data_IF_380196229475
#
_entry.id   IF_380196229475
#
_cell.length_a   1.000
_cell.length_b   1.000
_cell.length_c   1.000
_cell.angle_alpha   90.00
_cell.angle_beta   90.00
_cell.angle_gamma   90.00
#
_symmetry.space_group_name_H-M   'P 1'
#
loop_
_entity.id
_entity.type
_entity.pdbx_description
1 polymer ?
#
# COMPACT_ATOMS: atom_id res chain seq x y z
N UNK A 1 -7.47 -12.84 -5.09
CA UNK A 1 -9.06 -13.20 -5.14
C UNK A 1 -10.09 -12.10 -5.89
N UNK A 2 -9.55 -10.83 -4.72
CA UNK A 2 -10.56 -9.84 -5.16
C UNK A 2 -9.94 -9.26 -6.28
N UNK A 3 -9.15 -8.82 -6.74
CA UNK A 3 -8.47 -8.54 -7.93
C UNK A 3 -8.76 -9.24 -8.98
N UNK A 4 -8.53 -10.57 -9.07
CA UNK A 4 -8.60 -11.20 -9.76
C UNK A 4 -10.76 -11.09 -10.24
N UNK A 5 -11.35 -11.28 -9.43
CA UNK A 5 -12.86 -10.57 -9.45
C UNK A 5 -13.57 -9.51 -10.31
N UNK A 6 -12.18 -8.31 -9.45
CA UNK A 6 -12.49 -7.27 -10.55
C UNK A 6 -12.06 -7.56 -12.42
N UNK A 7 -11.04 -8.19 -12.37
CA UNK A 7 -10.46 -8.12 -13.88
C UNK A 7 -11.79 -9.64 -14.38
N UNK A 8 -11.93 -10.07 -13.69
CA UNK A 8 -12.88 -10.81 -14.58
C UNK A 8 -14.49 -10.66 -14.92
N UNK A 9 -14.71 -9.51 -14.20
CA UNK A 9 -16.05 -8.55 -14.05
C UNK A 9 -15.78 -7.66 -15.05
N UNK A 10 -14.42 -6.98 -15.59
CA UNK A 10 -14.57 -6.38 -16.95
C UNK A 10 -14.43 -7.74 -18.19
N UNK A 11 -13.67 -8.64 -18.31
CA UNK A 11 -13.85 -9.71 -19.37
C UNK A 11 -15.18 -9.83 -19.61
N UNK A 12 -15.90 -10.63 -18.51
CA UNK A 12 -17.10 -10.83 -18.91
C UNK A 12 -18.17 -9.93 -19.15
N UNK A 13 -17.72 -8.76 -18.96
CA UNK A 13 -18.97 -7.51 -19.40
C UNK A 13 -18.03 -6.44 -20.80
N UNK A 14 -17.24 -6.50 -21.02
CA UNK A 14 -16.82 -5.76 -22.27
C UNK A 14 -15.61 -6.74 -23.25
N UNK A 15 -15.54 -7.94 -22.50
CA UNK A 15 -14.68 -9.10 -23.41
C UNK A 15 -13.28 -8.87 -23.42
N UNK A 16 -12.41 -9.07 -24.70
CA UNK A 16 -10.67 -8.95 -24.59
C UNK A 16 -10.38 -9.90 -23.72
N UNK A 17 -8.55 -9.18 -23.49
CA UNK A 17 -8.21 -9.61 -23.11
C UNK A 17 -7.23 -8.97 -21.40
N UNK A 18 -7.10 -8.98 -20.67
CA UNK A 18 -6.66 -8.67 -19.21
C UNK A 18 -6.03 -7.15 -19.74
N UNK A 19 -4.76 -7.55 -20.88
CA UNK A 19 -3.94 -6.57 -21.25
C UNK A 19 -4.43 -5.29 -22.14
N UNK A 20 -5.65 -5.70 -22.60
CA UNK A 20 -6.15 -4.00 -23.12
C UNK A 20 -6.73 -3.29 -22.42
N UNK A 21 -7.16 -3.53 -20.76
CA UNK A 21 -7.04 -2.88 -19.78
C UNK A 21 -6.25 -2.36 -18.74
N UNK A 22 -5.32 -2.65 -19.23
CA UNK A 22 -4.26 -2.05 -17.85
C UNK A 22 -3.99 -0.72 -17.81
N UNK A 23 -3.43 0.22 -16.78
CA UNK A 23 -3.49 1.52 -16.34
C UNK A 23 -4.72 2.40 -16.38
N UNK A 24 -4.94 3.67 -16.15
CA UNK A 24 -6.16 4.16 -15.81
C UNK A 24 -7.04 4.41 -17.02
N UNK A 25 -8.36 4.43 -16.70
CA UNK A 25 -9.74 4.57 -17.30
C UNK A 25 -9.81 3.66 -18.69
N UNK A 26 -9.08 2.72 -18.25
CA UNK A 26 -9.45 1.56 -20.35
C UNK A 26 -10.25 0.75 -19.96
N UNK A 27 -11.15 0.70 -18.86
CA UNK A 27 -12.34 0.35 -18.48
C UNK A 27 -13.27 1.16 -19.17
N UNK A 28 -14.29 0.73 -20.84
CA UNK A 28 -14.71 1.43 -21.03
C UNK A 28 -16.04 1.94 -20.31
N UNK A 29 -16.52 1.30 -19.96
CA UNK A 29 -18.02 1.06 -18.65
C UNK A 29 -18.43 0.54 -17.34
N UNK A 30 -19.64 1.01 -17.09
CA UNK A 30 -19.96 -0.07 -15.75
C UNK A 30 -19.23 -1.41 -16.14
N UNK A 31 -19.05 -2.27 -15.05
CA UNK A 31 -18.82 -3.91 -15.02
C UNK A 31 -20.55 -4.31 -14.26
N UNK A 32 -20.36 -5.57 -14.51
CA UNK A 32 -21.02 -6.44 -13.48
C UNK A 32 -21.22 -6.16 -12.20
N UNK A 33 -22.25 -5.92 -11.56
CA UNK A 33 -21.83 -5.76 -10.26
C UNK A 33 -20.99 -6.84 -9.08
N UNK A 34 -20.10 -6.24 -8.55
CA UNK A 34 -18.77 -7.26 -7.39
C UNK A 34 -19.65 -6.69 -6.34
N UNK A 35 -19.95 -7.81 -5.26
CA UNK A 35 -20.32 -8.27 -4.05
C UNK A 35 -18.62 -8.52 -3.67
N UNK A 36 -17.77 -7.66 -2.59
CA UNK A 36 -16.72 -8.37 -2.09
C UNK A 36 -16.86 -8.75 -0.71
N UNK A 37 -16.44 -9.09 -0.45
CA UNK A 37 -16.51 -10.10 0.81
C UNK A 37 -15.05 -10.79 1.58
N UNK A 38 -13.73 -9.64 1.59
CA UNK A 38 -12.47 -9.81 2.23
C UNK A 38 -12.70 -10.76 3.46
N UNK A 39 -12.07 -12.06 3.19
CA UNK A 39 -11.18 -12.56 4.72
C UNK A 39 -9.37 -12.48 4.92
N UNK A 40 -8.85 -11.59 4.54
CA UNK A 40 -8.08 -10.52 5.10
C UNK A 40 -8.08 -9.38 5.13
N UNK A 41 -7.63 -9.32 6.15
CA UNK A 41 -8.00 -7.55 6.91
C UNK A 41 -6.16 -6.53 5.90
N UNK A 42 -6.13 -6.55 4.95
CA UNK A 42 -4.96 -5.94 4.70
C UNK A 42 -5.24 -4.69 2.87
N UNK A 43 -5.42 -5.42 1.58
CA UNK A 43 -5.76 -4.61 0.55
C UNK A 43 -6.59 -3.87 0.24
N UNK A 44 -7.48 -3.89 1.26
CA UNK A 44 -8.49 -2.26 0.84
C UNK A 44 -9.23 -3.05 -0.64
N UNK A 45 -8.97 -4.08 -1.58
CA UNK A 45 -9.55 -4.49 -2.37
C UNK A 45 -11.03 -4.49 -3.08
N UNK A 46 -11.22 -4.47 -1.67
CA UNK A 46 -13.20 -4.48 -1.71
C UNK A 46 -13.62 -2.88 -1.93
N UNK A 47 -13.19 -2.13 -1.36
CA UNK A 47 -13.53 -0.33 -1.67
C UNK A 47 -12.40 0.50 -2.60
N UNK A 48 -11.70 -0.14 -3.60
CA UNK A 48 -10.45 0.41 -4.19
C UNK A 48 -11.06 0.28 -5.51
N UNK A 49 -10.46 1.57 -6.73
CA UNK A 49 -10.79 1.14 -8.11
C UNK A 49 -9.63 0.55 -8.80
N UNK A 50 -9.02 -0.58 -7.97
CA UNK A 50 -7.56 -0.92 -8.53
C UNK A 50 -7.65 -2.45 -8.89
N UNK A 51 -7.37 -3.01 -9.64
CA UNK A 51 -7.02 -4.34 -9.89
C UNK A 51 -5.89 -4.66 -10.13
N UNK A 52 -4.88 -5.34 -9.21
CA UNK A 52 -3.45 -5.60 -9.33
C UNK A 52 -3.56 -7.28 -9.76
N UNK A 53 -2.59 -7.38 -11.16
CA UNK A 53 -2.63 -8.82 -11.42
C UNK A 53 -1.03 -8.64 -11.60
N UNK A 54 -0.76 -10.38 -11.55
CA UNK A 54 0.74 -11.19 -12.57
C UNK A 54 0.90 -11.28 -14.00
N UNK A 55 1.52 -10.47 -14.70
CA UNK A 55 1.84 -10.43 -16.06
C UNK A 55 2.86 -11.32 -16.53
N UNK A 56 2.02 -12.30 -16.70
CA UNK A 56 3.67 -13.56 -16.83
C UNK A 56 4.34 -13.05 -18.26
N UNK A 57 3.95 -12.46 -19.22
CA UNK A 57 4.68 -12.04 -20.04
C UNK A 57 5.97 -10.85 -19.83
N UNK A 58 5.21 -9.98 -18.52
CA UNK A 58 6.21 -9.08 -18.76
C UNK A 58 6.97 -9.10 -17.31
N UNK A 59 6.50 -10.40 -16.21
CA UNK A 59 7.26 -10.46 -15.22
C UNK A 59 7.21 -9.46 -13.98
N UNK A 60 6.22 -8.76 -14.20
CA UNK A 60 5.73 -7.73 -13.47
C UNK A 60 4.50 -7.51 -13.39
N UNK A 61 4.20 -7.15 -11.86
CA UNK A 61 2.47 -6.56 -11.58
C UNK A 61 2.57 -5.60 -12.71
N UNK A 62 0.83 -5.58 -12.64
CA UNK A 62 0.12 -4.53 -13.51
C UNK A 62 -0.90 -3.77 -13.27
N UNK A 63 -1.72 -2.89 -13.16
CA UNK A 63 -2.89 -2.57 -12.94
C UNK A 63 -3.72 -1.87 -13.59
N UNK A 64 -4.90 -2.69 -13.40
CA UNK A 64 -6.17 -2.26 -13.66
C UNK A 64 -7.02 -0.85 -12.88
N UNK A 65 -6.82 0.18 -13.29
CA UNK A 65 -7.37 1.17 -12.57
C UNK A 65 -8.67 1.91 -13.45
N UNK A 66 -9.90 1.94 -12.87
CA UNK A 66 -11.07 2.16 -13.06
C UNK A 66 -11.88 2.46 -12.04
N UNK A 67 -13.10 3.17 -11.63
CA UNK A 67 -13.97 3.37 -11.08
C UNK A 67 -15.08 3.00 -11.27
N UNK A 68 -15.54 2.05 -12.54
CA UNK A 68 -15.91 1.21 -12.64
C UNK A 68 -15.76 -0.39 -11.99
N UNK A 69 -14.78 -0.44 -11.37
CA UNK A 69 -14.32 -1.63 -11.02
C UNK A 69 -14.49 -1.46 -9.76
N UNK A 70 -15.12 -0.61 -8.65
CA UNK A 70 -15.16 -0.55 -7.34
C UNK A 70 -15.81 -1.54 -7.10
N UNK A 71 -16.18 -2.14 -6.27
CA UNK A 71 -17.29 -3.43 -5.50
C UNK A 71 -18.09 -2.21 -5.49
N UNK A 72 -19.63 -3.06 -5.86
CA UNK A 72 -20.97 -2.58 -5.62
C UNK A 72 -21.08 -2.54 -4.43
N UNK A 73 -20.72 -3.67 -3.55
CA UNK A 73 -21.38 -4.18 -1.99
C UNK A 73 -20.19 -4.33 -1.38
N UNK A 74 -19.39 -4.13 -0.41
CA UNK A 74 -18.77 -4.49 0.58
C UNK A 74 -19.01 -5.16 1.60
N UNK A 75 -18.78 -5.99 2.19
CA UNK A 75 -19.26 -6.63 3.29
C UNK A 75 -17.56 -7.15 4.14
N UNK A 76 -17.26 -6.27 5.16
CA UNK A 76 -16.02 -6.42 5.69
C UNK A 76 -16.53 -7.09 7.61
N UNK A 77 -16.84 -8.52 7.52
CA UNK A 77 -17.08 -8.71 8.75
C UNK A 77 -15.43 -9.56 9.54
N UNK A 78 -15.48 -8.84 10.52
CA UNK A 78 -14.20 -8.92 10.88
C UNK A 78 -14.09 -11.16 11.24
N UNK A 79 -15.12 -11.28 12.00
CA UNK A 79 -15.33 -13.00 11.67
C UNK A 79 -14.61 -13.99 10.72
N UNK A 80 -14.92 -13.37 9.82
CA UNK A 80 -14.05 -14.32 8.20
C UNK A 80 -12.63 -13.86 8.65
N UNK A 81 -11.79 -13.44 9.19
CA UNK A 81 -10.70 -13.28 9.43
C UNK A 81 -10.08 -13.89 10.59
N UNK A 82 -10.83 -14.62 11.64
CA UNK A 82 -10.56 -15.38 12.71
C UNK A 82 -9.76 -16.73 12.89
N UNK A 83 -9.70 -17.39 11.40
CA UNK A 83 -8.69 -18.85 11.24
C UNK A 83 -8.00 -17.99 10.31
N UNK A 84 -7.63 -16.66 10.35
CA UNK A 84 -5.99 -16.09 9.34
C UNK A 84 -5.04 -16.39 9.95
N UNK A 85 -4.07 -17.08 9.51
CA UNK A 85 -2.59 -17.23 10.45
C UNK A 85 -2.07 -16.02 10.94
N UNK A 86 -1.10 -15.98 12.22
CA UNK A 86 -0.64 -14.62 12.40
C UNK A 86 0.58 -14.54 11.23
N UNK A 87 1.00 -15.04 10.89
CA UNK A 87 1.96 -14.44 9.65
C UNK A 87 1.14 -13.73 8.29
N UNK A 88 0.28 -14.49 8.18
CA UNK A 88 -0.37 -13.88 7.21
C UNK A 88 -1.14 -12.20 7.55
N UNK A 89 -1.84 -12.44 8.83
CA UNK A 89 -2.61 -11.39 9.76
C UNK A 89 -1.22 -10.48 9.42
N UNK A 90 0.15 -10.49 10.13
CA UNK A 90 1.03 -9.61 10.28
C UNK A 90 1.07 -8.81 8.87
N UNK A 91 1.27 -9.72 7.83
CA UNK A 91 1.40 -9.16 6.57
C UNK A 91 0.64 -7.97 5.91
N UNK A 92 -0.30 -8.56 6.24
CA UNK A 92 -1.78 -8.26 5.53
C UNK A 92 -2.22 -6.88 6.22
N UNK A 93 -1.91 -7.17 7.85
CA UNK A 93 -2.17 -5.75 7.92
C UNK A 93 -0.83 -4.52 7.86
N UNK A 94 0.27 -4.90 8.34
CA UNK A 94 1.07 -4.30 7.65
C UNK A 94 0.95 -3.61 6.13
N UNK A 95 0.68 -4.11 4.90
CA UNK A 95 0.28 -3.55 3.96
C UNK A 95 -0.74 -2.75 4.03
N UNK A 96 -1.88 -3.06 5.40
CA UNK A 96 -3.10 -1.76 4.98
C UNK A 96 -2.31 -0.54 5.69
N UNK A 97 -1.36 -0.85 6.67
CA UNK A 97 -0.62 0.42 7.74
C UNK A 97 0.55 1.29 6.46
N UNK A 98 0.79 0.28 6.09
CA UNK A 98 1.68 1.23 4.75
C UNK A 98 0.93 1.77 3.82
N UNK A 99 -0.52 1.20 3.53
CA UNK A 99 -1.43 2.17 2.32
C UNK A 99 -2.14 3.28 3.47
N UNK A 100 -1.79 3.12 4.48
CA UNK A 100 -2.57 4.37 5.25
C UNK A 100 -1.79 5.43 4.93
N UNK A 101 -0.19 5.19 5.62
CA UNK A 101 0.93 6.11 5.62
C UNK A 101 0.88 6.38 4.19
N UNK A 102 1.10 5.73 3.03
CA UNK A 102 1.64 6.63 1.60
C UNK A 102 -0.34 7.53 1.07
N UNK A 103 -1.08 7.02 1.67
CA UNK A 103 -2.13 7.65 1.16
C UNK A 103 -2.08 8.99 1.97
N UNK A 104 -1.73 8.96 3.25
CA UNK A 104 -1.98 10.24 4.30
C UNK A 104 -0.55 11.59 3.80
N UNK A 105 0.25 10.70 3.39
CA UNK A 105 1.84 11.64 3.21
C UNK A 105 2.23 11.58 1.90
N UNK A 106 0.78 11.02 0.70
CA UNK A 106 1.06 11.23 -0.68
C UNK A 106 0.95 13.13 -1.13
N UNK A 107 1.23 13.49 -2.10
CA UNK A 107 1.43 14.83 -2.58
C UNK A 107 0.02 15.10 -2.96
N UNK A 108 -0.28 16.50 -2.28
CA UNK A 108 -1.58 17.51 -2.66
C UNK A 108 -1.51 17.91 -4.15
N UNK A 109 -2.26 17.34 -4.95
CA UNK A 109 -2.15 17.90 -6.63
C UNK A 109 -2.91 19.21 -6.17
N UNK A 110 -2.80 20.24 -7.48
CA UNK A 110 -3.32 21.68 -7.77
C UNK A 110 -4.66 20.92 -7.83
N UNK A 111 -6.10 21.21 -7.47
CA UNK A 111 -7.30 21.12 -8.42
C UNK A 111 -7.36 21.97 -9.60
N UNK A 112 -7.99 21.01 -10.60
CA UNK A 112 -8.33 21.29 -11.76
C UNK A 112 -9.78 20.71 -12.43
N UNK A 113 -10.31 21.31 -13.25
CA UNK A 113 -11.87 21.08 -13.64
C UNK A 113 -11.56 19.51 -14.17
N UNK A 114 -10.46 18.98 -14.58
CA UNK A 114 -10.37 17.76 -15.11
C UNK A 114 -9.77 16.84 -14.79
N UNK A 115 -8.80 16.70 -13.41
CA UNK A 115 -8.56 16.30 -12.78
C UNK A 115 -8.96 14.66 -12.42
N UNK A 116 -9.74 14.67 -12.29
CA UNK A 116 -10.74 13.39 -11.55
C UNK A 116 -11.23 12.68 -13.17
N UNK A 117 -11.29 13.58 -14.55
CA UNK A 117 -11.22 12.33 -15.75
C UNK A 117 -9.91 12.38 -16.08
N UNK A 118 -8.63 12.75 -15.99
CA UNK A 118 -7.29 12.45 -16.14
C UNK A 118 -7.03 11.15 -15.39
N UNK A 119 -7.29 11.41 -13.76
CA UNK A 119 -6.56 10.69 -13.13
C UNK A 119 -7.34 9.79 -12.30
N UNK A 120 -7.61 8.72 -12.03
CA UNK A 120 -7.94 7.86 -11.02
C UNK A 120 -7.75 7.81 -9.96
N UNK A 121 -6.69 8.02 -9.60
CA UNK A 121 -5.37 8.75 -7.91
C UNK A 121 -5.38 10.21 -8.19
N UNK A 122 -6.30 10.66 -7.64
CA UNK A 122 -6.48 12.49 -7.26
C UNK A 122 -5.46 13.14 -6.37
N UNK A 123 -4.24 12.47 -5.54
CA UNK A 123 -3.94 12.56 -4.75
C UNK A 123 -4.40 12.95 -3.34
N UNK A 124 -3.28 13.27 -2.18
CA UNK A 124 -4.30 13.17 -0.71
C UNK A 124 -5.47 14.33 -1.08
N UNK A 125 -6.35 14.24 0.01
CA UNK A 125 -7.61 15.33 -0.25
C UNK A 125 -7.98 15.21 1.66
N UNK A 126 -8.39 16.28 2.01
CA UNK A 126 -9.41 16.06 3.25
C UNK A 126 -10.19 14.87 3.85
N UNK A 127 -11.12 14.42 2.44
CA UNK A 127 -11.50 13.27 3.05
C UNK A 127 -10.40 11.77 3.12
N UNK A 128 -9.51 11.99 2.26
CA UNK A 128 -8.36 10.57 2.16
C UNK A 128 -7.44 10.82 3.42
N UNK A 129 -7.29 12.04 4.25
CA UNK A 129 -6.68 12.32 5.17
C UNK A 129 -7.46 11.78 6.67
N UNK A 130 -8.53 12.10 6.59
CA UNK A 130 -9.51 11.58 7.41
C UNK A 130 -9.32 10.21 7.38
N UNK A 131 -9.61 9.10 6.88
CA UNK A 131 -9.42 8.15 6.80
C UNK A 131 -8.64 7.15 6.91
N UNK A 132 -7.32 7.97 6.44
CA UNK A 132 -5.89 7.53 6.57
C UNK A 132 -5.19 7.46 8.04
N UNK A 133 -5.78 8.65 8.33
CA UNK A 133 -5.10 8.90 9.62
C UNK A 133 -6.11 8.29 10.69
N UNK A 134 -7.08 7.66 10.55
CA UNK A 134 -7.86 6.88 11.20
C UNK A 134 -8.01 5.43 10.98
N UNK A 135 -7.01 5.37 9.78
CA UNK A 135 -6.93 3.40 9.56
C UNK A 135 -5.60 3.74 10.51
N UNK A 136 -4.45 4.38 11.02
CA UNK A 136 -3.64 4.64 11.36
C UNK A 136 -3.30 4.50 12.48
N UNK A 137 -4.53 5.00 12.89
CA UNK A 137 -4.84 4.80 14.45
C UNK A 137 -5.55 3.48 14.81
N UNK A 138 -6.07 2.88 14.30
CA UNK A 138 -6.24 1.35 14.39
C UNK A 138 -6.31 0.67 14.09
N UNK A 139 -5.14 0.22 13.04
CA UNK A 139 -4.39 -0.57 13.09
C UNK A 139 -2.79 -0.54 13.98
N UNK A 140 -2.38 0.44 14.28
CA UNK A 140 -1.50 0.60 15.18
C UNK A 140 -2.02 0.22 16.61
N UNK A 141 -3.56 0.33 17.18
CA UNK A 141 -4.12 -0.25 18.47
C UNK A 141 -4.25 -1.65 18.23
N UNK A 142 -4.41 -2.55 17.14
CA UNK A 142 -5.04 -3.75 16.69
C UNK A 142 -4.37 -4.55 16.25
N UNK A 143 -3.30 -4.52 15.25
CA UNK A 143 -2.36 -5.10 14.31
C UNK A 143 -1.20 -6.41 15.75
N UNK A 144 -0.73 -5.86 16.51
CA UNK A 144 0.38 -6.52 16.95
C UNK A 144 -0.52 -7.85 17.96
N UNK A 145 -1.73 -7.14 18.71
CA UNK A 145 -2.63 -8.00 19.30
C UNK A 145 -3.67 -9.23 18.44
N UNK A 146 -3.99 -9.03 17.26
CA UNK A 146 -4.63 -9.90 16.16
C UNK A 146 -3.57 -11.00 15.82
N UNK A 147 -1.92 -10.34 15.72
CA UNK A 147 -0.95 -11.44 14.87
C UNK A 147 -0.58 -12.37 16.36
N UNK A 148 -0.62 -11.96 17.88
CA UNK A 148 -0.44 -12.29 18.74
C UNK A 148 -1.39 -13.30 19.23
N UNK A 149 -2.49 -13.08 19.66
CA UNK A 149 -3.99 -14.10 19.71
C UNK A 149 -5.01 -13.55 18.55
N UNK A 150 -4.61 -14.58 17.39
CA UNK A 150 -5.53 -14.14 16.46
C UNK A 150 -7.28 -14.59 16.83
N UNK A 151 -7.45 -14.99 18.25
CA UNK A 151 -8.69 -14.93 18.79
C UNK A 151 -9.61 -13.54 19.27
N UNK A 152 -8.75 -12.71 19.48
CA UNK A 152 -8.96 -11.21 19.90
C UNK A 152 -9.90 -10.87 18.64
N UNK A 153 -11.45 -10.64 18.99
CA UNK A 153 -12.39 -10.57 18.31
C UNK A 153 -12.42 -8.60 18.42
N UNK A 154 -11.83 -8.36 19.19
CA UNK A 154 -11.89 -6.77 18.94
C UNK A 154 -10.56 -6.13 18.31
N UNK A 155 -9.51 -7.52 18.18
CA UNK A 155 -8.69 -6.45 17.64
C UNK A 155 -8.55 -6.76 16.38
N UNK A 156 -9.39 -7.99 15.90
CA UNK A 156 -9.47 -8.22 14.51
C UNK A 156 -10.43 -7.24 14.06
N UNK A 157 -11.60 -6.88 14.89
CA UNK A 157 -12.66 -5.73 14.02
C UNK A 157 -11.86 -4.53 14.06
N UNK A 158 -10.42 -3.93 14.96
CA UNK A 158 -10.02 -3.09 14.67
C UNK A 158 -9.15 -2.87 12.92
N UNK A 159 -8.46 -3.87 13.25
CA UNK A 159 -7.49 -4.42 11.79
C UNK A 159 -8.11 -4.48 10.63
N UNK A 160 -9.60 -4.97 10.65
CA UNK A 160 -10.79 -5.26 9.26
C UNK A 160 -11.23 -3.64 9.15
N UNK A 161 -11.45 -3.12 10.07
CA UNK A 161 -11.79 -1.38 10.12
C UNK A 161 -10.70 -0.62 9.48
N UNK A 162 -9.47 -0.81 9.94
CA UNK A 162 -8.17 -0.10 9.54
C UNK A 162 -8.08 -0.12 8.15
N UNK A 163 -7.93 -1.51 7.91
CA UNK A 163 -7.39 -1.87 6.47
C UNK A 163 -8.75 -1.17 5.33
N UNK A 164 -10.14 -1.54 6.28
CA UNK A 164 -11.22 -0.98 4.81
C UNK A 164 -10.72 0.54 5.04
N UNK A 165 -10.60 1.36 6.01
CA UNK A 165 -10.36 2.81 5.80
C UNK A 165 -9.37 3.21 4.80
N UNK A 166 -7.88 2.41 5.26
CA UNK A 166 -6.94 2.67 4.04
C UNK A 166 -6.92 2.37 3.03
N UNK A 167 -7.99 1.33 2.44
CA UNK A 167 -8.27 1.34 1.19
C UNK A 167 -9.28 2.48 0.75
N UNK A 168 -10.54 2.71 1.16
CA UNK A 168 -11.00 4.15 1.04
C UNK A 168 -9.86 5.34 1.04
N UNK A 169 -8.76 5.65 1.79
CA UNK A 169 -8.05 6.92 1.61
C UNK A 169 -7.60 6.56 0.50
N UNK A 170 -6.18 5.47 0.18
CA UNK A 170 -5.59 5.35 -0.79
C UNK A 170 -6.21 4.70 -2.14
N UNK A 171 -7.34 4.59 -2.22
CA UNK A 171 -8.24 4.30 -3.37
C UNK A 171 -9.04 5.52 -3.76
N UNK A 172 -8.27 6.84 -3.20
CA UNK A 172 -8.37 8.35 -4.04
C UNK A 172 -6.84 8.85 -3.78
N UNK A 173 -5.84 8.86 -2.72
CA UNK A 173 -4.80 9.62 -2.67
C UNK A 173 -3.82 8.31 -3.48
N UNK A 174 -4.05 7.53 -3.58
CA UNK A 174 -3.09 6.51 -4.40
C UNK A 174 -1.87 6.02 -3.03
N UNK A 175 -0.96 5.17 -4.01
CA UNK A 175 0.13 4.74 -3.09
C UNK A 175 1.55 5.29 -3.36
N UNK A 176 2.77 5.16 -2.99
CA UNK A 176 3.49 6.06 -3.44
C UNK A 176 5.24 4.95 -3.78
N UNK A 177 6.01 5.31 -3.31
CA UNK A 177 7.63 4.82 -3.05
C UNK A 177 7.65 3.71 -2.56
N UNK A 178 7.32 3.31 -1.71
CA UNK A 178 7.22 1.69 -1.27
C UNK A 178 6.17 0.74 -2.00
N UNK A 179 5.44 1.13 -2.35
CA UNK A 179 4.90 -0.49 -3.40
C UNK A 179 5.55 -0.14 -4.96
N UNK A 180 6.15 1.76 -5.40
CA UNK A 180 6.58 1.26 -6.41
C UNK A 180 8.10 0.24 -6.35
N UNK A 181 8.82 0.04 -5.46
CA UNK A 181 9.85 -0.47 -4.67
C UNK A 181 9.55 -1.99 -5.02
N UNK A 182 8.60 -2.20 -4.01
CA UNK A 182 8.14 -3.65 -4.03
C UNK A 182 7.96 -4.48 -5.16
N UNK A 183 7.44 -3.80 -6.20
CA UNK A 183 7.06 -4.61 -7.55
C UNK A 183 8.27 -5.14 -8.10
N UNK A 184 9.54 -4.57 -8.31
CA UNK A 184 10.44 -5.00 -8.86
C UNK A 184 11.04 -6.08 -7.54
N UNK A 185 11.14 -6.02 -6.62
CA UNK A 185 11.89 -6.57 -5.62
C UNK A 185 11.01 -7.87 -5.14
N UNK A 186 9.51 -7.62 -5.51
CA UNK A 186 8.59 -9.15 -5.49
C UNK A 186 8.72 -9.97 -6.51
N UNK A 187 9.12 -9.25 -7.70
CA UNK A 187 9.10 -10.05 -9.02
C UNK A 187 10.37 -10.85 -8.65
N UNK A 188 11.77 -10.36 -8.24
CA UNK A 188 13.00 -11.40 -8.15
C UNK A 188 12.68 -12.14 -6.97
N UNK A 189 12.54 -11.76 -5.83
CA UNK A 189 12.29 -12.95 -3.95
C UNK A 189 11.12 -13.82 -4.27
N UNK A 190 10.37 -12.97 -5.05
CA UNK A 190 9.38 -13.88 -4.80
C UNK A 190 8.56 -13.64 -3.69
N UNK A 191 9.06 -12.72 -3.10
CA UNK A 191 8.35 -12.05 -1.20
C UNK A 191 6.72 -11.50 -1.60
N UNK A 192 5.85 -12.03 -0.28
CA UNK A 192 4.95 -11.35 0.15
C UNK A 192 4.60 -10.03 -0.40
N UNK A 193 3.73 -9.44 -0.65
CA UNK A 193 3.62 -8.32 -1.47
C UNK A 193 3.49 -7.15 -0.07
N UNK A 194 2.72 -7.41 1.19
CA UNK A 194 2.68 -6.44 2.33
C UNK A 194 4.08 -7.20 3.38
N UNK A 195 4.99 -7.43 2.88
CA UNK A 195 6.27 -7.85 3.68
C UNK A 195 7.13 -7.51 3.13
N UNK A 196 7.02 -7.07 1.85
CA UNK A 196 8.19 -6.09 0.96
C UNK A 196 7.82 -4.90 1.24
N UNK A 197 6.83 -4.38 1.33
CA UNK A 197 5.84 -2.95 1.71
C UNK A 197 6.39 -2.24 2.44
N UNK A 198 6.48 -3.01 4.21
CA UNK A 198 6.23 -3.03 5.39
C UNK A 198 7.64 -2.72 5.64
N UNK A 199 8.46 -3.82 4.55
CA UNK A 199 9.82 -3.50 5.25
C UNK A 199 10.57 -2.29 4.43
N UNK A 200 10.01 -1.91 3.64
CA UNK A 200 10.56 -0.25 2.93
C UNK A 200 9.51 0.38 3.70
N UNK A 201 8.66 0.39 3.90
CA UNK A 201 7.79 1.44 4.74
C UNK A 201 8.80 2.64 5.78
N UNK A 202 9.54 1.91 6.66
CA UNK A 202 10.65 3.24 7.50
C UNK A 202 11.66 3.94 6.95
N UNK A 203 11.61 3.17 5.49
CA UNK A 203 12.86 3.56 4.87
C UNK A 203 12.28 4.67 4.13
N UNK A 204 11.28 4.56 3.38
CA UNK A 204 10.91 5.21 2.31
C UNK A 204 9.95 6.71 3.24
N UNK A 205 9.50 6.78 4.87
CA UNK A 205 8.90 7.22 5.61
C UNK A 205 10.34 8.51 5.61
N UNK A 206 11.87 7.74 6.07
CA UNK A 206 13.06 8.49 7.13
C UNK A 206 13.52 8.96 5.27
N UNK A 207 12.96 9.10 4.26
CA UNK A 207 13.59 9.81 2.76
C UNK A 207 12.36 11.19 2.68
N UNK A 208 11.12 10.56 2.87
CA UNK A 208 10.16 11.91 2.82
C UNK A 208 10.20 12.65 4.35
N UNK A 209 10.80 12.70 4.88
CA UNK A 209 10.65 13.12 6.07
C UNK A 209 10.99 14.04 6.35
N UNK A 210 11.64 15.35 5.51
CA UNK A 210 11.76 16.97 5.55
C UNK A 210 10.81 17.26 4.74
N UNK A 211 9.44 16.69 3.87
CA UNK A 211 8.60 16.73 3.20
C UNK A 211 6.85 16.66 4.05
N UNK A 212 7.45 15.84 4.96
CA UNK A 212 6.08 15.70 5.53
C UNK A 212 5.93 15.41 7.38
N UNK A 213 6.51 16.78 7.46
CA UNK A 213 6.88 16.60 8.89
C UNK A 213 5.61 17.07 9.53
N UNK A 214 4.49 17.80 9.09
CA UNK A 214 3.14 18.22 9.55
C UNK A 214 2.57 16.57 10.03
N UNK A 215 2.73 15.83 8.59
CA UNK A 215 1.88 14.27 8.50
C UNK A 215 2.95 13.62 10.06
N UNK A 216 3.78 13.73 10.04
CA UNK A 216 4.49 12.80 10.94
C UNK A 216 4.08 13.38 12.40
N UNK A 217 4.20 14.49 13.04
CA UNK A 217 3.22 15.36 13.91
C UNK A 217 1.90 15.08 14.22
N UNK A 218 0.79 14.51 13.15
CA UNK A 218 -0.53 13.72 13.38
C UNK A 218 -0.53 12.78 13.26
N UNK A 219 0.28 12.02 12.91
CA UNK A 219 0.71 10.33 13.28
C UNK A 219 0.74 10.21 14.45
N UNK A 220 1.84 11.02 15.15
CA UNK A 220 2.41 10.63 16.26
C UNK A 220 1.01 11.03 17.29
N UNK A 221 0.90 11.92 17.20
CA UNK A 221 -0.64 12.67 17.49
C UNK A 221 -1.91 11.08 17.68
N UNK A 222 -1.68 10.71 16.41
CA UNK A 222 -3.12 9.68 16.02
C UNK A 222 -2.77 8.29 17.07
N UNK A 223 -1.63 8.19 17.21
CA UNK A 223 -0.59 6.61 18.21
C UNK A 223 -0.53 7.13 19.29
N UNK A 224 -0.71 8.05 19.59
CA UNK A 224 -0.44 8.43 21.16
C UNK A 224 1.50 8.52 21.38
N UNK A 225 2.12 9.15 20.07
CA UNK A 225 3.58 9.38 20.61
C UNK A 225 3.84 10.81 21.18
N UNK A 226 5.16 11.52 21.36
CA UNK A 226 5.69 12.44 22.18
C UNK A 226 5.59 13.37 20.94
N UNK A 227 6.18 13.34 20.12
CA UNK A 227 6.42 13.64 19.02
C UNK A 227 6.87 13.24 17.77
N UNK A 228 7.40 13.75 16.32
CA UNK A 228 7.14 13.37 15.05
C UNK A 228 8.28 12.43 14.86
N UNK A 229 9.53 12.76 15.49
CA UNK A 229 11.01 11.72 15.32
C UNK A 229 10.75 10.61 16.49
N UNK A 230 9.96 10.54 17.35
CA UNK A 230 9.51 8.91 17.45
C UNK A 230 8.60 7.96 16.06
N UNK A 231 7.64 8.70 15.95
CA UNK A 231 7.10 7.59 14.72
C UNK A 231 7.37 7.11 13.85
N UNK A 232 8.69 6.79 13.08
CA UNK A 232 9.33 5.82 11.77
C UNK A 232 9.78 4.65 12.75
N UNK A 233 10.84 5.62 14.13
CA UNK A 233 11.32 3.86 14.93
C UNK A 233 10.39 3.42 15.07
N UNK A 234 8.90 3.99 15.94
CA UNK A 234 7.69 3.12 16.10
C UNK A 234 7.36 2.29 15.26
N UNK A 235 6.98 2.29 14.07
CA UNK A 235 6.33 2.03 12.81
C UNK A 235 7.76 0.57 12.52
N UNK A 236 8.85 0.71 12.44
CA UNK A 236 9.90 -0.04 12.30
C UNK A 236 9.64 -0.84 13.58
N UNK A 237 9.25 -0.78 14.67
CA UNK A 237 9.30 -1.28 15.94
C UNK A 237 8.45 -2.60 15.86
N UNK A 238 7.17 -1.92 15.15
CA UNK A 238 6.07 -2.86 15.01
C UNK A 238 6.37 -3.71 14.40
N UNK A 239 6.59 -3.24 13.21
CA UNK A 239 7.20 -4.41 12.00
C UNK A 239 7.75 -5.26 12.61
N UNK A 240 9.18 -5.02 13.25
CA UNK A 240 9.83 -5.93 13.90
C UNK A 240 9.13 -7.07 14.28
N UNK A 241 8.30 -6.44 15.52
CA UNK A 241 7.92 -7.08 16.67
C UNK A 241 6.48 -8.17 16.19
N UNK A 242 6.02 -8.26 15.15
CA UNK A 242 5.01 -8.91 14.02
C UNK A 242 5.73 -9.37 12.98
N UNK A 243 6.85 -9.80 13.09
CA UNK A 243 7.94 -10.58 12.29
C UNK A 243 8.13 -10.39 11.08
N UNK A 244 7.85 -9.03 10.48
CA UNK A 244 8.20 -8.06 9.16
C UNK A 244 9.95 -8.22 8.77
N UNK A 245 9.93 -8.65 7.87
CA UNK A 245 12.08 -8.42 7.74
C UNK A 245 12.26 -7.26 7.77
N UNK A 246 13.22 -6.76 8.49
CA UNK A 246 13.85 -5.28 8.61
C UNK A 246 14.91 -4.85 7.48
N UNK A 247 14.95 -5.85 6.38
CA UNK A 247 16.22 -5.25 5.29
C UNK A 247 16.02 -5.83 4.06
N UNK A 248 15.90 -5.60 3.00
CA UNK A 248 16.09 -6.36 1.66
C UNK A 248 16.70 -7.18 1.63
N UNK A 249 17.82 -7.03 2.59
CA UNK A 249 18.67 -8.53 1.99
C UNK A 249 17.82 -9.54 2.92
N UNK A 250 17.31 -9.29 4.18
CA UNK A 250 16.36 -10.48 4.42
C UNK A 250 15.53 -10.75 4.06
N UNK A 251 14.87 -10.28 2.53
CA UNK A 251 13.76 -10.65 2.27
C UNK A 251 14.22 -11.46 0.59
N UNK A 252 15.67 -11.96 0.57
CA UNK A 252 16.45 -12.40 -0.29
C UNK A 252 16.68 -11.69 -1.19
N UNK A 253 16.79 -10.38 -1.17
CA UNK A 253 17.63 -9.51 -2.72
C UNK A 253 19.02 -9.66 -2.80
N UNK A 254 19.28 -10.26 -3.80
CA UNK A 254 20.72 -10.35 -4.47
C UNK A 254 21.40 -8.57 -4.21
N UNK A 255 22.45 -8.30 -3.82
CA UNK A 255 23.25 -7.05 -4.31
C UNK A 255 23.38 -6.50 -5.55
N UNK A 256 23.97 -7.65 -6.43
CA UNK A 256 24.10 -7.11 -7.98
C UNK A 256 22.50 -6.76 -8.37
N UNK A 257 21.48 -6.94 -8.19
CA UNK A 257 20.31 -6.77 -8.58
C UNK A 257 19.63 -4.92 -8.13
N UNK A 258 20.43 -4.46 -7.20
CA UNK A 258 19.88 -3.05 -6.63
C UNK A 258 19.69 -1.98 -7.65
N UNK A 259 20.73 -1.88 -8.75
CA UNK A 259 20.60 -1.00 -9.78
C UNK A 259 19.14 -1.24 -10.86
N UNK A 260 18.99 -2.63 -10.86
CA UNK A 260 17.92 -3.33 -11.41
C UNK A 260 16.62 -2.74 -11.19
N UNK A 261 16.87 -2.78 -9.76
CA UNK A 261 15.65 -2.43 -8.84
C UNK A 261 15.26 -0.71 -8.82
N UNK A 262 15.87 -0.05 -8.66
CA UNK A 262 15.82 1.37 -8.90
C UNK A 262 15.62 1.77 -10.11
N UNK A 263 16.22 1.68 -11.07
CA UNK A 263 15.86 1.64 -12.29
C UNK A 263 14.13 0.87 -12.70
N UNK A 264 13.70 -0.20 -12.27
CA UNK A 264 12.66 -0.26 -12.41
C UNK A 264 11.45 0.25 -11.40
N UNK A 265 12.07 0.77 -10.13
CA UNK A 265 10.89 1.20 -9.40
C UNK A 265 10.46 2.78 -10.09
N UNK A 266 11.83 3.46 -10.74
CA UNK A 266 11.95 4.54 -11.45
C UNK A 266 10.81 4.52 -12.45
N UNK A 267 10.29 3.46 -13.29
CA UNK A 267 10.00 3.38 -14.59
C UNK A 267 8.14 3.37 -14.23
N UNK A 268 7.93 3.02 -12.92
CA UNK A 268 6.64 2.94 -12.31
C UNK A 268 6.12 4.75 -12.14
N UNK A 269 5.91 5.43 -13.13
CA UNK A 269 5.97 7.05 -12.68
C UNK A 269 4.67 7.43 -11.80
N UNK A 270 3.66 6.56 -12.01
CA UNK A 270 2.40 6.92 -11.12
C UNK A 270 2.20 7.33 -9.85
N UNK A 271 3.31 5.61 -9.36
CA UNK A 271 3.40 5.84 -8.29
C UNK A 271 4.41 6.88 -7.49
N UNK A 272 5.54 6.83 -7.95
CA UNK A 272 6.71 8.00 -8.12
C UNK A 272 6.66 9.12 -7.80
N UNK A 273 5.58 9.78 -9.27
CA UNK A 273 5.00 10.71 -8.96
C UNK A 273 3.90 11.23 -8.07
N UNK A 274 3.56 9.99 -7.34
CA UNK A 274 2.57 10.75 -5.81
C UNK A 274 3.69 10.79 -4.73
N UNK A 275 5.01 10.47 -4.76
CA UNK A 275 5.82 10.54 -3.61
C UNK A 275 6.17 11.68 -3.25
N UNK A 276 5.72 12.73 -1.77
CA UNK A 276 5.73 13.68 -1.40
C UNK A 276 7.04 14.44 -1.56
N UNK A 277 7.94 13.34 -1.48
CA UNK A 277 9.94 14.01 -1.78
C UNK A 277 10.11 13.05 -3.40
N UNK A 278 10.63 13.86 -4.59
CA UNK A 278 10.88 14.05 -5.53
C UNK A 278 12.01 12.58 -5.56
N UNK A 279 11.68 11.65 -5.87
CA UNK A 279 12.51 10.41 -5.92
C UNK A 279 13.49 9.71 -7.49
N UNK A 280 14.47 10.71 -7.89
CA UNK A 280 15.22 10.35 -9.00
C UNK A 280 15.97 9.36 -8.78
N UNK A 281 16.81 9.11 -10.34
CA UNK A 281 17.24 7.47 -9.95
C UNK A 281 18.42 7.54 -8.95
N UNK A 282 19.35 8.50 -8.80
CA UNK A 282 20.74 8.64 -7.81
C UNK A 282 20.08 7.92 -6.49
N UNK A 283 19.03 8.85 -5.83
CA UNK A 283 18.39 8.81 -5.03
C UNK A 283 17.74 8.05 -4.93
N UNK A 284 16.91 6.73 -5.68
CA UNK A 284 16.35 5.65 -5.07
C UNK A 284 17.22 4.52 -5.24
N UNK A 285 18.66 5.08 -5.66
CA UNK A 285 19.79 3.68 -5.07
C UNK A 285 19.83 4.01 -4.56
N UNK A 286 20.41 5.06 -3.43
CA UNK A 286 20.64 5.28 -2.33
C UNK A 286 19.22 4.78 -1.19
N UNK A 287 18.06 5.33 -1.65
CA UNK A 287 17.01 4.83 -0.30
C UNK A 287 16.82 3.09 -0.22
N UNK A 288 17.22 2.23 -1.66
CA UNK A 288 17.43 0.99 -1.70
C UNK A 288 18.47 0.36 -1.30
N UNK A 289 19.67 0.96 -1.44
CA UNK A 289 21.07 0.99 -0.43
C UNK A 289 20.44 1.03 0.94
N UNK A 290 19.99 1.46 1.18
CA UNK A 290 19.62 2.06 2.66
C UNK A 290 18.86 0.41 3.09
N UNK A 291 18.06 0.79 2.63
CA UNK A 291 16.93 -0.56 2.81
C UNK A 291 17.42 -2.43 2.77
N UNK A 292 18.62 -2.16 1.74
CA UNK A 292 18.98 -3.61 1.41
C UNK A 292 20.16 -3.72 2.83
N UNK A 293 20.88 -2.94 3.49
CA UNK A 293 21.76 -3.24 4.20
C UNK A 293 21.76 -2.52 5.77
N UNK A 294 19.94 -2.11 6.12
CA UNK A 294 20.03 -1.51 6.92
C UNK A 294 20.00 -0.27 7.99
N UNK A 295 20.43 0.69 7.00
CA UNK A 295 21.17 1.63 7.31
C UNK A 295 20.08 2.92 7.13
N UNK A 296 19.79 3.89 7.98
CA UNK A 296 18.72 5.03 7.49
C UNK A 296 19.73 6.39 7.54
N UNK A 297 20.78 5.99 7.83
CA UNK A 297 21.66 7.53 8.18
C UNK A 297 22.25 7.78 6.68
N UNK A 298 22.00 6.95 6.03
CA UNK A 298 22.10 7.12 4.37
C UNK A 298 21.23 7.78 3.85
N UNK A 299 20.10 7.90 4.33
CA UNK A 299 18.69 8.86 3.65
C UNK A 299 18.85 10.46 4.16
N UNK A 300 19.83 11.15 4.67
CA UNK A 300 20.01 12.22 4.91
C UNK A 300 19.39 13.44 5.44
#
# INVERSE_FOLDING_TARGET
>A
CLDMAKCVAVLLTHGGRPQDYYGEYNVPGPVMPIVAIPTTAGTGSEVTPVAVLSDAERSLKVGISSPHIIPTVSICDPDLTLTCPPSLTAIAGADALTHAIEAFTAIRREPSPSLAQERVFVGKNVFSDHFALRAISLLWQGLEAACTDGSDTAAREKVMMGATLAGLAFGVAGTAAAHAIQYPVGALTHTAHGAGVACLMPYVMGWNAPEIESELAEIATAIGLAGPDEVIPAIAALFSRIGIPPTLHDLGLEEARLDWVAEQSCSIARLIQNNPRPLPLPDMRRLITAAYIGDSSLLG
#
